data_IF_247149435960
#
_entry.id   IF_247149435960
#
_cell.length_a   1.000
_cell.length_b   1.000
_cell.length_c   1.000
_cell.angle_alpha   90.00
_cell.angle_beta   90.00
_cell.angle_gamma   90.00
#
_symmetry.space_group_name_H-M   'P 1'
#
loop_
_entity.id
_entity.type
_entity.pdbx_description
1 polymer ?
#
# COMPACT_ATOMS: atom_id res chain seq x y z
N UNK A 1 -2.21 -16.42 -6.34
CA UNK A 1 -0.95 -15.67 -6.38
C UNK A 1 -0.44 -15.62 -7.47
N UNK A 2 -0.11 -14.44 -8.25
CA UNK A 2 -0.21 -12.92 -8.02
C UNK A 2 -1.22 -12.43 -8.91
N UNK A 3 -1.92 -11.67 -8.34
CA UNK A 3 -3.52 -10.69 -8.52
C UNK A 3 -3.41 -9.53 -7.89
N UNK A 4 -1.92 -8.99 -7.20
CA UNK A 4 -1.93 -7.67 -6.69
C UNK A 4 -0.55 -7.20 -7.13
N UNK A 5 -0.93 -6.23 -8.74
CA UNK A 5 -0.08 -4.89 -8.83
C UNK A 5 -1.51 -3.98 -9.29
N UNK A 6 -2.49 -4.15 -8.18
CA UNK A 6 -3.44 -2.83 -8.96
C UNK A 6 -3.25 -1.48 -8.30
N UNK A 7 -2.30 -0.49 -8.48
CA UNK A 7 -1.75 0.41 -8.17
C UNK A 7 -2.68 1.35 -7.80
N UNK A 8 -3.05 1.18 -6.20
CA UNK A 8 -3.89 1.91 -5.84
C UNK A 8 -4.15 3.70 -5.99
N UNK A 9 -4.85 4.04 -6.31
CA UNK A 9 -5.11 5.89 -6.68
C UNK A 9 -4.61 6.52 -7.90
N UNK A 10 -5.76 7.20 -8.44
CA UNK A 10 -4.93 8.29 -9.31
C UNK A 10 -3.68 9.01 -9.07
N UNK A 11 -3.12 9.28 -9.43
CA UNK A 11 -1.94 10.66 -9.61
C UNK A 11 -1.86 11.15 -11.01
N UNK A 12 -2.73 11.02 -11.60
CA UNK A 12 -3.54 11.27 -13.17
C UNK A 12 -3.46 12.67 -13.33
N UNK A 13 -3.93 13.30 -12.32
CA UNK A 13 -4.55 14.74 -11.71
C UNK A 13 -3.36 15.69 -11.65
N UNK A 14 -1.54 15.38 -11.52
CA UNK A 14 -0.88 16.42 -11.42
C UNK A 14 0.56 16.01 -12.61
N UNK A 15 0.14 15.06 -13.38
CA UNK A 15 1.07 14.86 -14.82
C UNK A 15 0.36 15.76 -15.63
N UNK A 16 -0.77 15.67 -15.76
CA UNK A 16 -2.17 16.42 -17.03
C UNK A 16 -1.45 17.73 -16.90
N UNK A 17 -1.91 18.22 -15.04
CA UNK A 17 -1.22 19.62 -14.92
C UNK A 17 0.57 20.46 -15.05
N UNK A 18 1.01 18.99 -15.32
CA UNK A 18 2.53 19.12 -15.52
C UNK A 18 2.90 19.07 -17.30
N UNK A 19 2.07 18.45 -17.50
CA UNK A 19 2.10 18.53 -19.93
C UNK A 19 1.22 19.39 -20.01
N UNK A 20 0.10 20.20 -19.71
CA UNK A 20 -0.59 20.98 -20.07
C UNK A 20 0.11 22.27 -19.91
N UNK A 21 0.87 22.96 -18.40
CA UNK A 21 2.12 23.75 -18.89
C UNK A 21 2.73 23.71 -19.33
N UNK A 22 3.55 22.36 -19.41
CA UNK A 22 5.07 22.55 -20.63
C UNK A 22 3.82 22.79 -21.66
N UNK A 23 3.07 22.41 -22.53
CA UNK A 23 2.55 22.76 -23.55
C UNK A 23 2.24 24.22 -23.84
N UNK A 24 1.76 24.84 -22.77
CA UNK A 24 1.25 26.03 -23.01
C UNK A 24 3.00 27.16 -22.85
N UNK A 25 3.89 26.99 -22.09
CA UNK A 25 5.17 27.50 -22.45
C UNK A 25 5.60 26.91 -23.76
N UNK A 26 5.85 25.66 -24.25
CA UNK A 26 6.04 25.49 -25.61
C UNK A 26 5.60 26.21 -26.52
N UNK A 27 3.92 26.27 -26.53
CA UNK A 27 3.19 27.23 -27.51
C UNK A 27 3.90 29.05 -27.43
N UNK A 28 3.88 29.42 -26.44
CA UNK A 28 4.23 30.42 -26.11
C UNK A 28 5.31 30.81 -26.45
N UNK A 29 6.91 30.51 -26.17
CA UNK A 29 8.24 30.47 -26.69
C UNK A 29 8.50 30.25 -27.71
N UNK A 30 7.26 29.80 -28.91
CA UNK A 30 7.70 29.30 -30.10
C UNK A 30 6.84 30.85 -31.15
N UNK A 31 5.41 30.88 -30.23
CA UNK A 31 4.64 32.31 -30.81
C UNK A 31 5.94 33.18 -31.08
N UNK A 32 6.56 33.25 -29.71
CA UNK A 32 7.78 34.93 -29.25
C UNK A 32 8.80 34.73 -30.10
N UNK A 33 9.40 33.21 -30.60
CA UNK A 33 10.38 32.80 -31.59
C UNK A 33 10.13 33.01 -33.04
N UNK A 34 8.56 33.19 -33.56
CA UNK A 34 8.14 33.42 -34.86
C UNK A 34 7.56 34.89 -34.76
N UNK A 35 7.42 36.15 -33.85
CA UNK A 35 7.28 37.13 -34.28
C UNK A 35 8.67 37.91 -34.62
N UNK A 36 10.19 37.25 -34.09
CA UNK A 36 11.07 38.00 -34.89
C UNK A 36 11.61 37.79 -36.44
N UNK A 37 11.08 36.39 -36.75
CA UNK A 37 11.26 36.93 -38.41
C UNK A 37 10.00 37.41 -39.15
N UNK A 38 9.27 37.47 -38.90
CA UNK A 38 7.52 37.89 -39.39
C UNK A 38 8.11 39.46 -38.92
N UNK A 39 8.60 40.28 -37.98
CA UNK A 39 9.27 41.80 -37.83
C UNK A 39 9.97 42.49 -38.55
N UNK A 40 11.35 41.28 -39.08
CA UNK A 40 11.50 41.44 -39.85
C UNK A 40 11.05 41.04 -41.63
N UNK A 41 10.50 40.63 -41.80
CA UNK A 41 9.65 40.75 -43.25
C UNK A 41 8.76 41.98 -43.02
N UNK A 42 8.25 42.18 -42.31
CA UNK A 42 7.51 43.65 -42.57
C UNK A 42 8.17 44.73 -42.22
N UNK A 43 9.26 45.15 -42.06
CA UNK A 43 10.05 46.01 -41.80
C UNK A 43 10.99 45.85 -43.27
N UNK A 44 11.28 45.09 -43.64
CA UNK A 44 11.48 44.58 -45.08
C UNK A 44 10.70 45.11 -46.45
N UNK A 45 9.65 45.40 -45.94
CA UNK A 45 8.75 45.57 -47.21
C UNK A 45 8.66 47.34 -46.67
N UNK A 46 8.21 47.66 -45.59
CA UNK A 46 8.26 49.29 -45.91
C UNK A 46 9.38 50.17 -46.41
N UNK A 47 10.57 49.63 -46.61
CA UNK A 47 12.13 50.11 -46.88
C UNK A 47 12.49 49.41 -48.39
N UNK A 48 11.95 50.47 -48.91
CA UNK A 48 11.65 50.55 -50.73
C UNK A 48 12.58 49.52 -51.40
N UNK A 49 13.95 49.93 -50.81
CA UNK A 49 15.06 49.97 -51.69
C UNK A 49 15.39 48.52 -52.41
N UNK A 50 15.42 47.53 -51.69
CA UNK A 50 15.76 45.87 -52.34
C UNK A 50 14.54 44.65 -51.29
N UNK A 51 13.71 45.08 -51.72
CA UNK A 51 12.79 44.40 -51.28
C UNK A 51 12.35 42.78 -51.53
N UNK A 52 13.12 42.37 -52.82
CA UNK A 52 12.76 40.97 -53.54
C UNK A 52 13.78 40.31 -52.77
N UNK A 53 14.79 40.81 -52.87
CA UNK A 53 16.43 39.96 -52.31
C UNK A 53 16.73 40.27 -51.04
N UNK A 54 15.83 40.75 -50.10
CA UNK A 54 16.05 40.87 -48.91
C UNK A 54 14.89 39.97 -47.94
N UNK A 55 13.57 39.66 -48.61
CA UNK A 55 13.15 38.71 -48.32
C UNK A 55 13.27 37.26 -48.59
N UNK A 56 14.09 36.98 -49.93
CA UNK A 56 13.60 35.90 -50.32
C UNK A 56 15.24 35.49 -49.16
N UNK A 57 15.90 36.03 -48.87
CA UNK A 57 17.33 35.53 -48.05
C UNK A 57 16.43 35.06 -46.69
N UNK A 58 15.93 36.13 -46.24
CA UNK A 58 15.35 35.85 -44.69
C UNK A 58 14.36 34.69 -44.88
N UNK A 59 13.33 34.42 -45.78
CA UNK A 59 12.40 33.01 -45.92
C UNK A 59 13.77 31.83 -45.89
N UNK A 60 14.74 31.94 -47.10
CA UNK A 60 15.94 30.67 -46.75
C UNK A 60 16.38 30.75 -45.47
N UNK A 61 16.68 31.49 -44.77
CA UNK A 61 17.64 31.40 -43.49
C UNK A 61 16.43 30.83 -42.43
N UNK A 62 15.01 31.28 -42.18
CA UNK A 62 13.93 30.51 -41.94
C UNK A 62 13.96 29.50 -42.13
N UNK A 63 13.70 28.62 -43.11
CA UNK A 63 13.65 27.31 -43.91
C UNK A 63 14.59 26.31 -43.25
N UNK A 64 16.12 27.25 -43.08
CA UNK A 64 17.19 26.39 -42.95
C UNK A 64 17.48 26.27 -41.30
N UNK A 65 16.71 27.24 -40.24
CA UNK A 65 16.35 26.74 -39.05
C UNK A 65 15.79 26.00 -39.00
N UNK A 66 13.98 25.69 -39.40
CA UNK A 66 13.24 24.69 -39.23
C UNK A 66 13.82 23.69 -39.62
N UNK A 67 14.48 23.42 -40.76
CA UNK A 67 15.47 21.97 -40.78
C UNK A 67 16.32 22.18 -40.05
N UNK A 68 17.07 22.83 -38.94
CA UNK A 68 18.13 22.36 -38.26
C UNK A 68 17.27 22.19 -37.29
N UNK A 69 16.28 22.75 -36.36
CA UNK A 69 15.71 22.64 -35.42
C UNK A 69 14.90 21.15 -35.31
N UNK A 70 14.63 21.01 -37.06
CA UNK A 70 14.10 19.58 -36.84
C UNK A 70 15.18 18.19 -36.84
N UNK A 71 16.16 18.73 -37.39
CA UNK A 71 17.04 17.34 -36.99
C UNK A 71 17.62 17.02 -35.51
N UNK A 72 17.68 18.62 -34.87
CA UNK A 72 17.77 18.66 -33.53
C UNK A 72 17.28 17.85 -32.55
N UNK A 73 15.72 17.67 -32.93
CA UNK A 73 14.55 17.36 -32.21
C UNK A 73 14.68 15.80 -32.31
N UNK A 74 14.88 15.28 -33.73
CA UNK A 74 14.88 13.83 -33.92
C UNK A 74 15.72 13.72 -33.22
N UNK A 75 17.48 13.93 -32.98
CA UNK A 75 18.87 13.55 -32.87
C UNK A 75 18.47 13.32 -30.95
N UNK A 76 17.48 14.41 -30.52
CA UNK A 76 17.27 14.33 -28.61
C UNK A 76 16.19 13.36 -28.73
N UNK A 77 15.13 12.76 -29.50
CA UNK A 77 14.16 11.67 -29.71
C UNK A 77 14.91 10.53 -29.20
N UNK A 78 15.90 10.11 -30.31
CA UNK A 78 16.51 8.76 -30.66
C UNK A 78 17.60 8.85 -29.98
N UNK A 79 18.45 9.94 -29.28
CA UNK A 79 19.32 9.55 -28.18
C UNK A 79 18.77 9.37 -26.85
N UNK A 80 17.54 9.94 -26.38
CA UNK A 80 16.69 9.41 -25.45
C UNK A 80 16.38 7.96 -25.55
N UNK A 81 15.91 7.65 -26.37
CA UNK A 81 15.08 6.14 -27.00
C UNK A 81 16.85 5.33 -26.12
N UNK A 82 17.95 5.60 -27.23
CA UNK A 82 18.78 4.88 -26.54
C UNK A 82 19.30 4.67 -25.46
N UNK A 83 19.41 6.01 -24.62
CA UNK A 83 19.93 5.90 -23.07
C UNK A 83 18.57 5.23 -22.16
N UNK A 84 17.41 5.11 -22.79
CA UNK A 84 16.28 4.44 -21.79
C UNK A 84 16.56 2.52 -22.46
N UNK A 85 17.14 1.97 -23.51
CA UNK A 85 17.43 1.31 -23.74
C UNK A 85 18.95 0.84 -23.10
N UNK A 86 19.44 1.43 -22.88
CA UNK A 86 20.91 0.98 -21.64
C UNK A 86 20.49 0.72 -20.54
N UNK A 87 19.36 1.29 -19.94
CA UNK A 87 18.81 1.10 -18.45
C UNK A 87 18.71 -0.57 -18.39
N UNK A 88 19.47 -1.24 -17.91
CA UNK A 88 19.83 -2.85 -17.59
C UNK A 88 18.21 -3.17 -16.84
N UNK A 89 16.68 -3.76 -17.99
CA UNK A 89 15.38 -4.10 -17.04
C UNK A 89 16.13 -5.60 -16.13
N UNK A 90 15.55 -4.97 -15.58
CA UNK A 90 14.79 -6.49 -14.41
C UNK A 90 14.59 -7.18 -15.14
N UNK A 91 14.97 -8.01 -15.58
CA UNK A 91 14.96 -9.43 -16.74
C UNK A 91 14.35 -10.60 -15.84
N UNK A 92 13.15 -10.42 -15.64
CA UNK A 92 12.39 -11.28 -15.02
C UNK A 92 11.36 -12.02 -15.87
N UNK A 93 11.98 -13.33 -16.39
CA UNK A 93 11.38 -14.25 -17.67
C UNK A 93 10.12 -14.49 -17.50
N UNK A 94 9.01 -13.86 -17.99
CA UNK A 94 7.80 -14.07 -17.85
C UNK A 94 7.22 -14.87 -18.84
N UNK A 95 7.80 -15.19 -20.17
CA UNK A 95 7.46 -16.28 -21.30
C UNK A 95 8.77 -17.26 -21.32
N UNK A 96 8.37 -18.51 -21.74
CA UNK A 96 9.45 -19.82 -22.10
C UNK A 96 10.25 -19.15 -22.94
N UNK A 97 9.85 -18.20 -23.99
CA UNK A 97 10.42 -17.87 -24.71
C UNK A 97 11.65 -16.20 -24.90
N UNK A 98 11.32 -15.85 -23.37
CA UNK A 98 12.69 -14.89 -23.10
C UNK A 98 13.64 -15.69 -22.64
N UNK A 99 13.68 -16.98 -22.36
CA UNK A 99 15.27 -17.76 -21.92
C UNK A 99 15.10 -18.88 -22.87
N UNK A 100 16.64 -19.25 -23.22
CA UNK A 100 16.95 -20.27 -23.70
C UNK A 100 16.28 -21.68 -23.35
N UNK A 101 16.00 -22.96 -24.11
CA UNK A 101 15.05 -23.80 -23.65
C UNK A 101 16.07 -24.40 -22.51
N UNK A 102 17.25 -24.70 -22.67
CA UNK A 102 17.93 -25.14 -21.40
C UNK A 102 17.99 -24.63 -20.10
N UNK A 103 17.85 -23.25 -20.07
CA UNK A 103 17.83 -22.35 -18.66
C UNK A 103 15.99 -22.70 -18.17
N UNK A 104 15.51 -22.51 -18.84
CA UNK A 104 13.82 -22.48 -18.39
C UNK A 104 13.59 -23.73 -17.84
N UNK A 105 14.18 -25.20 -18.61
CA UNK A 105 14.38 -26.84 -18.10
C UNK A 105 15.05 -26.64 -16.50
N UNK A 106 15.96 -25.74 -16.17
CA UNK A 106 16.75 -25.87 -15.44
C UNK A 106 16.20 -24.87 -14.22
N UNK A 107 15.67 -23.89 -14.78
CA UNK A 107 14.27 -23.03 -13.75
C UNK A 107 13.06 -24.14 -12.89
N UNK A 108 12.37 -24.90 -13.87
CA UNK A 108 11.14 -25.63 -13.51
C UNK A 108 11.95 -26.61 -12.70
N UNK A 109 12.68 -27.43 -12.85
CA UNK A 109 13.53 -28.51 -12.21
C UNK A 109 14.00 -28.22 -10.51
N UNK A 110 14.10 -26.50 -10.90
CA UNK A 110 14.71 -26.55 -9.29
C UNK A 110 13.32 -26.14 -8.63
N UNK A 111 12.39 -25.27 -9.68
CA UNK A 111 10.98 -25.19 -8.76
C UNK A 111 10.23 -26.44 -8.02
N UNK A 112 10.13 -27.48 -9.31
CA UNK A 112 9.56 -28.68 -8.88
C UNK A 112 9.99 -29.36 -7.36
N UNK A 113 11.42 -29.37 -7.52
CA UNK A 113 12.43 -29.53 -6.96
C UNK A 113 12.12 -28.76 -5.32
N UNK A 114 11.90 -27.10 -4.87
CA UNK A 114 11.55 -26.28 -3.88
C UNK A 114 10.29 -26.70 -3.38
N UNK A 115 9.63 -27.30 -4.63
CA UNK A 115 8.39 -27.07 -4.37
C UNK A 115 7.65 -28.22 -3.28
N UNK A 116 8.70 -29.37 -3.50
CA UNK A 116 8.61 -30.65 -2.77
C UNK A 116 9.67 -30.99 -1.58
N UNK A 117 10.32 -30.19 -1.69
CA UNK A 117 11.26 -29.60 -0.58
C UNK A 117 10.84 -28.78 0.62
N UNK A 118 9.27 -27.59 0.08
CA UNK A 118 8.27 -27.17 0.96
C UNK A 118 7.36 -27.74 1.54
N UNK A 119 6.74 -28.63 0.74
CA UNK A 119 5.90 -29.97 1.18
C UNK A 119 6.28 -30.83 2.16
N UNK A 120 7.42 -30.96 2.29
CA UNK A 120 8.31 -32.37 3.10
C UNK A 120 8.79 -31.43 4.42
N UNK A 121 8.93 -30.26 4.19
CA UNK A 121 9.24 -29.09 5.01
C UNK A 121 8.33 -28.78 6.14
N UNK A 122 6.92 -28.56 5.25
CA UNK A 122 5.63 -27.98 5.94
C UNK A 122 5.42 -29.18 7.00
N UNK A 123 5.16 -27.81 8.16
CA UNK A 123 4.72 -28.72 9.70
C UNK A 123 3.58 -29.86 9.32
N UNK A 124 3.67 -31.04 10.11
CA UNK A 124 2.51 -32.17 10.28
C UNK A 124 1.41 -31.53 10.87
N UNK A 125 0.16 -31.12 10.77
CA UNK A 125 -0.72 -31.35 11.43
C UNK A 125 -1.16 -29.70 11.91
N UNK A 126 -2.26 -29.55 12.83
CA UNK A 126 -2.59 -28.42 13.44
C UNK A 126 -1.51 -27.96 14.07
N UNK A 127 -0.55 -26.63 14.26
CA UNK A 127 0.13 -26.00 15.23
C UNK A 127 -1.01 -25.02 15.13
N UNK A 128 -0.98 -24.80 16.77
CA UNK A 128 -1.32 -23.76 17.58
C UNK A 128 0.14 -22.79 18.48
N UNK A 129 -0.39 -21.48 17.75
CA UNK A 129 0.84 -20.78 18.31
C UNK A 129 0.12 -19.82 19.61
N UNK A 130 0.91 -20.42 20.78
CA UNK A 130 0.46 -19.42 22.10
C UNK A 130 0.74 -18.05 21.96
N UNK A 131 -0.01 -17.45 21.67
CA UNK A 131 0.19 -15.46 22.23
C UNK A 131 -0.29 -15.04 20.77
N UNK A 132 -0.69 -16.26 19.62
CA UNK A 132 -1.46 -15.44 18.16
C UNK A 132 -1.97 -16.12 17.41
N UNK A 133 -3.26 -15.76 17.53
CA UNK A 133 -4.34 -16.73 16.40
C UNK A 133 -4.00 -16.45 14.85
N UNK A 134 -3.76 -17.79 14.42
CA UNK A 134 -4.51 -18.03 12.97
C UNK A 134 -4.74 -19.03 12.87
N UNK A 135 -5.72 -18.81 11.85
CA UNK A 135 -6.93 -20.25 11.10
C UNK A 135 -5.85 -21.26 10.19
N UNK A 136 -6.22 -22.58 11.41
CA UNK A 136 -5.27 -23.50 10.88
C UNK A 136 -5.95 -24.07 9.83
N UNK A 137 -5.71 -24.27 8.83
CA UNK A 137 -5.62 -24.83 7.56
C UNK A 137 -6.48 -26.12 7.68
N UNK A 138 -6.41 -27.13 8.48
CA UNK A 138 -6.52 -28.39 8.86
C UNK A 138 -7.85 -28.33 9.92
N UNK A 139 -8.36 -27.30 10.50
CA UNK A 139 -9.23 -26.81 11.70
C UNK A 139 -10.96 -26.91 10.66
N UNK A 140 -11.62 -28.46 10.49
CA UNK A 140 -12.78 -28.09 10.72
C UNK A 140 -13.80 -28.26 11.38
N UNK A 141 -12.76 -27.44 12.93
CA UNK A 141 -13.72 -27.42 14.11
C UNK A 141 -15.25 -26.31 13.54
N UNK A 142 -16.37 -26.45 14.34
CA UNK A 142 -17.49 -25.45 14.15
C UNK A 142 -16.66 -24.22 15.16
N UNK A 143 -15.74 -23.44 15.09
CA UNK A 143 -14.95 -22.77 15.86
C UNK A 143 -16.40 -21.58 16.33
N UNK A 144 -16.83 -21.20 17.83
CA UNK A 144 -18.01 -20.82 17.86
C UNK A 144 -17.44 -19.14 17.40
N UNK A 145 -16.71 -19.10 17.31
CA UNK A 145 -15.93 -17.13 16.86
C UNK A 145 -14.94 -17.31 15.42
N UNK A 146 -14.82 -16.38 14.45
CA UNK A 146 -14.47 -16.53 13.10
C UNK A 146 -13.63 -15.35 14.08
N UNK A 147 -12.12 -15.15 14.52
CA UNK A 147 -11.17 -14.32 14.95
C UNK A 147 -10.89 -14.07 13.61
N UNK A 148 -9.82 -12.69 13.57
CA UNK A 148 -8.78 -12.59 12.57
C UNK A 148 -8.18 -13.19 12.07
N UNK A 149 -7.58 -13.73 11.41
CA UNK A 149 -6.01 -13.91 11.04
C UNK A 149 -4.37 -13.15 12.07
N UNK A 150 -3.97 -13.00 12.06
CA UNK A 150 -2.97 -12.74 12.78
C UNK A 150 -2.97 -12.08 14.28
N UNK A 151 -4.20 -12.09 15.12
CA UNK A 151 -4.57 -11.37 15.99
C UNK A 151 -3.77 -11.83 17.51
N UNK A 152 -2.94 -10.89 17.81
CA UNK A 152 -2.38 -10.87 19.05
C UNK A 152 -3.18 -10.96 20.19
N UNK A 153 -3.03 -12.07 21.07
CA UNK A 153 -4.13 -12.14 22.63
C UNK A 153 -3.97 -10.90 23.21
N UNK A 154 -2.36 -10.84 23.82
CA UNK A 154 -2.47 -9.70 24.90
C UNK A 154 -2.86 -8.41 24.62
N UNK A 155 -2.51 -8.21 23.31
CA UNK A 155 -3.10 -7.20 22.41
C UNK A 155 -4.76 -6.36 22.94
N UNK A 156 -5.33 -7.48 23.01
CA UNK A 156 -7.05 -7.74 22.61
C UNK A 156 -7.04 -7.60 24.61
N UNK A 157 -6.67 -8.02 25.54
CA UNK A 157 -6.70 -8.48 26.59
C UNK A 157 -6.39 -6.82 27.82
N UNK A 158 -5.08 -6.55 27.06
CA UNK A 158 -4.90 -5.05 27.64
C UNK A 158 -5.22 -4.03 27.26
N UNK A 159 -6.40 -3.83 25.63
CA UNK A 159 -6.94 -2.74 25.34
C UNK A 159 -8.79 -2.97 26.43
N UNK A 160 -8.90 -4.39 26.30
CA UNK A 160 -10.04 -4.47 27.39
C UNK A 160 -9.88 -3.61 28.80
N UNK A 161 -8.44 -4.26 28.76
CA UNK A 161 -8.12 -3.52 30.48
C UNK A 161 -8.18 -2.29 30.75
N UNK A 162 -7.17 -1.39 29.19
CA UNK A 162 -7.27 -0.24 29.47
C UNK A 162 -8.68 0.75 28.86
N UNK A 163 -9.37 -0.49 28.64
CA UNK A 163 -10.78 0.36 28.24
C UNK A 163 -11.77 1.07 29.35
N UNK A 164 -11.65 -0.31 30.14
CA UNK A 164 -12.30 -0.49 31.32
C UNK A 164 -11.49 1.06 32.61
N UNK A 165 -10.12 0.89 32.23
CA UNK A 165 -9.42 1.71 33.45
C UNK A 165 -9.55 3.31 33.01
N UNK A 166 -9.77 3.66 31.45
CA UNK A 166 -9.77 5.20 31.20
C UNK A 166 -10.74 5.23 30.71
N UNK A 167 -11.92 4.48 29.95
CA UNK A 167 -13.21 5.21 29.34
C UNK A 167 -13.81 5.20 30.73
N UNK A 168 -13.73 4.53 31.85
CA UNK A 168 -14.81 3.82 32.58
C UNK A 168 -16.11 3.94 32.14
N UNK A 169 -16.05 3.33 31.08
CA UNK A 169 -17.57 3.30 29.67
C UNK A 169 -17.12 1.73 29.38
N UNK A 170 -18.53 1.21 30.18
CA UNK A 170 -18.24 -0.34 29.01
C UNK A 170 -19.21 0.27 28.27
N UNK A 171 -18.78 -0.06 27.18
CA UNK A 171 -19.48 0.40 25.23
C UNK A 171 -20.84 -1.36 25.53
N UNK A 172 -21.45 -1.15 26.59
CA UNK A 172 -22.51 -1.83 26.31
C UNK A 172 -23.76 -1.83 25.09
N UNK A 173 -23.29 -2.17 23.92
CA UNK A 173 -24.35 -2.34 22.84
C UNK A 173 -25.43 -0.94 22.95
N UNK A 174 -24.55 0.13 21.89
CA UNK A 174 -25.59 1.06 21.19
C UNK A 174 -26.26 1.93 22.36
N UNK A 175 -26.68 2.08 23.50
CA UNK A 175 -27.09 2.70 23.98
C UNK A 175 -26.89 3.00 25.42
N UNK A 176 -25.92 2.11 26.24
CA UNK A 176 -25.69 2.48 27.79
C UNK A 176 -23.87 2.57 27.85
N UNK A 177 -24.00 4.00 28.25
CA UNK A 177 -22.36 3.90 28.36
C UNK A 177 -22.74 4.66 30.01
N UNK A 178 -22.23 3.43 31.41
CA UNK A 178 -22.29 3.72 32.34
C UNK A 178 -21.02 4.41 32.56
N UNK A 179 -20.58 5.36 33.04
CA UNK A 179 -19.40 6.34 33.31
C UNK A 179 -19.05 6.01 35.04
N UNK A 180 -17.85 4.99 34.93
CA UNK A 180 -17.16 5.16 36.23
C UNK A 180 -16.00 6.12 36.55
N UNK A 181 -15.98 6.81 37.50
CA UNK A 181 -15.05 7.83 38.40
C UNK A 181 -13.51 7.15 37.88
N UNK A 182 -13.03 8.30 37.49
CA UNK A 182 -11.66 7.99 36.85
C UNK A 182 -10.53 7.90 37.69
N UNK A 183 -10.78 6.68 38.85
CA UNK A 183 -9.60 6.26 39.84
C UNK A 183 -9.39 5.52 40.16
N UNK A 184 -10.38 4.28 40.05
CA UNK A 184 -10.22 2.82 40.63
C UNK A 184 -9.55 2.24 39.12
N UNK A 185 -8.77 1.13 39.27
CA UNK A 185 -8.16 -0.04 38.49
C UNK A 185 -9.01 -0.89 38.31
N UNK A 186 -9.49 -1.84 37.11
CA UNK A 186 -10.04 -2.69 37.14
C UNK A 186 -10.77 -3.46 38.38
N UNK A 187 -9.63 -3.81 38.59
CA UNK A 187 -9.70 -4.78 40.21
C UNK A 187 -10.48 -3.96 41.08
N UNK A 188 -10.12 -3.01 41.65
CA UNK A 188 -11.06 -1.82 43.28
C UNK A 188 -12.32 -2.20 41.86
N UNK A 189 -13.03 -2.25 40.73
CA UNK A 189 -14.37 -1.78 40.07
C UNK A 189 -14.88 -2.88 40.24
N UNK A 190 -14.59 -4.70 39.95
CA UNK A 190 -15.14 -5.89 40.04
C UNK A 190 -15.31 -6.07 41.58
N UNK A 191 -14.27 -5.66 42.22
CA UNK A 191 -14.53 -5.91 43.82
C UNK A 191 -16.41 -5.31 44.55
N UNK A 192 -16.71 -4.54 43.88
CA UNK A 192 -18.15 -4.26 44.42
C UNK A 192 -19.02 -5.35 43.56
N UNK A 193 -18.85 -5.95 42.71
CA UNK A 193 -19.69 -6.94 42.10
C UNK A 193 -18.87 -8.80 42.07
N UNK A 194 -17.95 -8.48 43.71
CA UNK A 194 -17.06 -9.62 44.00
C UNK A 194 -18.61 -10.99 44.34
N UNK A 195 -20.21 -10.83 44.69
CA UNK A 195 -20.95 -11.48 45.36
C UNK A 195 -21.13 -12.29 43.99
N UNK A 196 -20.65 -11.93 42.74
CA UNK A 196 -21.32 -12.76 41.71
C UNK A 196 -20.18 -13.77 41.53
N UNK A 197 -20.37 -15.23 41.01
CA UNK A 197 -19.45 -16.35 40.81
C UNK A 197 -18.94 -16.35 39.31
N UNK A 198 -19.40 -15.37 38.80
CA UNK A 198 -18.89 -15.10 37.12
C UNK A 198 -17.81 -13.94 37.17
N UNK A 199 -18.06 -13.22 37.49
CA UNK A 199 -17.78 -11.82 38.03
C UNK A 199 -15.86 -12.56 38.47
N UNK A 200 -16.57 -13.17 39.45
CA UNK A 200 -14.53 -13.22 40.08
C UNK A 200 -13.79 -14.23 39.21
N UNK A 201 -14.57 -15.22 38.41
CA UNK A 201 -14.18 -16.06 37.38
C UNK A 201 -13.67 -15.05 36.38
N UNK A 202 -14.04 -14.10 36.17
CA UNK A 202 -13.64 -13.55 34.21
C UNK A 202 -11.95 -12.51 35.39
N UNK A 203 -12.45 -12.40 36.57
CA UNK A 203 -11.42 -11.60 37.15
C UNK A 203 -9.93 -12.23 37.36
N UNK A 204 -9.97 -13.70 37.86
CA UNK A 204 -9.25 -14.55 38.19
C UNK A 204 -8.13 -14.71 36.61
N UNK A 205 -9.15 -15.02 36.10
CA UNK A 205 -8.79 -15.23 34.62
C UNK A 205 -8.32 -14.17 33.83
N UNK A 206 -8.73 -13.12 33.77
CA UNK A 206 -8.05 -11.71 33.28
C UNK A 206 -6.69 -11.40 34.51
N UNK A 207 -6.89 -11.99 35.53
CA UNK A 207 -5.13 -11.76 36.03
C UNK A 207 -3.85 -12.38 35.88
N UNK A 208 -4.40 -13.84 36.17
CA UNK A 208 -3.16 -14.94 35.14
C UNK A 208 -3.05 -14.41 33.93
N UNK A 209 -4.29 -14.05 32.86
CA UNK A 209 -3.59 -14.00 31.29
C UNK A 209 -2.79 -12.96 31.32
N UNK A 210 -3.35 -11.70 32.21
CA UNK A 210 -2.15 -10.69 31.96
C UNK A 210 -0.89 -10.48 32.96
N UNK A 211 -0.52 -11.09 33.87
CA UNK A 211 -0.05 -10.86 35.03
C UNK A 211 1.22 -12.05 35.26
N UNK A 212 0.29 -13.39 34.60
CA UNK A 212 1.12 -14.21 34.94
C UNK A 212 2.82 -14.70 33.92
N UNK A 213 2.56 -13.53 32.76
CA UNK A 213 3.78 -13.98 31.66
C UNK A 213 3.66 -15.44 31.34
N UNK A 214 2.97 -16.48 31.12
CA UNK A 214 2.80 -17.18 30.78
C UNK A 214 2.16 -17.42 28.96
N UNK A 215 2.61 -18.28 28.28
CA UNK A 215 2.15 -17.82 26.58
C UNK A 215 0.74 -18.03 26.78
N UNK A 216 -0.10 -17.46 26.15
CA UNK A 216 -1.74 -17.52 26.16
C UNK A 216 -2.14 -18.57 24.99
N UNK A 217 -2.86 -19.42 25.82
CA UNK A 217 -3.52 -20.27 24.52
C UNK A 217 -4.84 -20.31 24.16
N UNK A 218 -5.40 -20.80 23.28
CA UNK A 218 -6.41 -20.39 22.47
C UNK A 218 -7.61 -20.84 23.20
N UNK A 219 -7.68 -21.78 24.19
CA UNK A 219 -9.08 -22.54 24.50
C UNK A 219 -8.79 -21.65 26.07
N UNK A 220 -8.19 -20.55 26.88
CA UNK A 220 -7.86 -19.93 27.91
C UNK A 220 -7.98 -18.50 27.75
N UNK A 221 -7.88 -18.44 25.76
CA UNK A 221 -8.21 -16.88 25.20
C UNK A 221 -9.98 -17.29 25.02
N UNK A 222 -10.58 -17.77 24.85
CA UNK A 222 -11.75 -17.90 24.21
C UNK A 222 -12.87 -18.47 25.55
N UNK A 223 -12.46 -18.75 26.33
CA UNK A 223 -13.17 -18.57 27.83
C UNK A 223 -13.20 -17.25 28.21
N UNK A 224 -11.75 -16.41 28.25
CA UNK A 224 -12.11 -14.95 28.74
C UNK A 224 -13.06 -14.57 28.07
N UNK A 225 -13.34 -14.59 26.59
CA UNK A 225 -14.14 -13.94 25.45
C UNK A 225 -15.57 -14.35 26.01
N UNK A 226 -15.68 -15.40 26.26
CA UNK A 226 -17.13 -15.66 27.19
C UNK A 226 -17.24 -15.36 28.25
N UNK A 227 -16.43 -14.77 29.18
CA UNK A 227 -17.05 -14.47 30.42
C UNK A 227 -16.74 -12.93 29.88
N UNK A 228 -16.18 -12.12 29.23
CA UNK A 228 -16.05 -11.11 28.88
C UNK A 228 -17.78 -10.55 28.82
N UNK A 229 -18.39 -11.46 27.64
CA UNK A 229 -19.60 -11.31 26.73
C UNK A 229 -20.42 -11.28 28.09
N UNK A 230 -20.86 -12.37 29.04
CA UNK A 230 -21.51 -12.32 30.12
C UNK A 230 -21.24 -10.98 30.86
N UNK A 231 -20.09 -10.71 31.69
CA UNK A 231 -19.58 -9.86 32.33
C UNK A 231 -20.33 -8.51 31.42
N UNK A 232 -19.98 -8.16 30.27
CA UNK A 232 -20.88 -7.18 29.07
C UNK A 232 -22.06 -7.21 29.90
N UNK A 233 -22.56 -7.67 29.63
CA UNK A 233 -24.21 -8.06 28.98
C UNK A 233 -25.10 -7.81 31.01
N UNK A 234 -24.17 -8.50 31.81
CA UNK A 234 -24.54 -8.02 33.28
C UNK A 234 -24.70 -6.84 33.97
N UNK A 235 -22.90 -6.17 33.46
CA UNK A 235 -23.13 -5.02 34.24
C UNK A 235 -23.87 -3.79 33.04
#
# INVERSE_FOLDING_TARGET
MISYLKSPGKFISLEWLYSASFAILMFFILSMTSTMPVDVIVQSKTTNTHLATNTVIILVICVVFIAFATVLHLFRLLFNKLLLQEIPKPYIPITEKDIGKHASRMIEKEMDRCMQIKEMAMPKGNIEHPGLYHPSEYDNSDNVYELPNDLIYENVIQIIGQEIKYNGTLTLSNSKILRLDNHYSLREHLQFYQSDPKIKRFLDSYEELRFSGKPIYLKDFEEFLQNWSYVKKTI
#
